data_IF_211937303726
#
_entry.id   IF_211937303726
#
_cell.length_a   1.000
_cell.length_b   1.000
_cell.length_c   1.000
_cell.angle_alpha   90.00
_cell.angle_beta   90.00
_cell.angle_gamma   90.00
#
_symmetry.space_group_name_H-M   'P 1'
#
loop_
_entity.id
_entity.type
_entity.pdbx_description
1 polymer ?
#
# COMPACT_ATOMS: atom_id res chain seq x y z
N UNK A 1 2.15 6.84 -20.08
CA UNK A 1 1.70 5.15 -19.46
C UNK A 1 2.14 5.63 -17.57
N UNK A 2 0.93 5.32 -16.91
CA UNK A 2 0.61 5.75 -15.31
C UNK A 2 1.05 4.49 -14.94
N UNK A 3 2.38 4.23 -14.05
CA UNK A 3 2.96 2.82 -12.99
C UNK A 3 1.83 2.46 -12.45
N UNK A 4 1.60 1.38 -12.25
CA UNK A 4 0.67 0.67 -11.50
C UNK A 4 1.57 -0.35 -10.18
N UNK A 5 1.08 -0.24 -9.40
CA UNK A 5 1.78 -1.03 -8.13
C UNK A 5 0.37 -2.33 -8.10
N UNK A 6 1.03 -3.61 -8.22
CA UNK A 6 0.42 -4.86 -8.31
C UNK A 6 0.50 -5.21 -6.75
N UNK A 7 -0.48 -5.58 -5.46
CA UNK A 7 0.06 -6.44 -4.26
C UNK A 7 -1.19 -7.28 -4.15
N UNK A 8 -0.75 -8.40 -3.69
CA UNK A 8 -1.54 -9.86 -3.76
C UNK A 8 -0.77 -11.01 -2.72
N UNK A 9 -1.61 -11.24 -2.00
CA UNK A 9 -1.59 -12.15 -0.96
C UNK A 9 -1.19 -13.80 -1.50
N UNK A 10 -0.55 -14.58 -0.96
CA UNK A 10 -1.08 -16.14 -0.93
C UNK A 10 -2.45 -16.58 -1.07
N UNK A 11 -2.76 -17.51 -2.10
CA UNK A 11 -4.37 -18.33 -2.24
C UNK A 11 -4.79 -18.77 -1.02
N UNK A 12 -5.74 -18.49 -0.08
CA UNK A 12 -6.58 -18.16 0.60
C UNK A 12 -5.83 -17.49 2.12
N UNK A 13 -5.73 -16.24 1.61
CA UNK A 13 -5.11 -15.37 2.17
C UNK A 13 -5.83 -14.04 1.93
N UNK A 14 -5.89 -13.00 3.18
CA UNK A 14 -6.10 -11.71 3.12
C UNK A 14 -5.11 -10.76 3.67
N UNK A 15 -5.13 -9.41 3.05
CA UNK A 15 -4.42 -8.48 3.40
C UNK A 15 -4.86 -7.59 4.74
N UNK A 16 -5.08 -8.54 6.02
CA UNK A 16 -5.52 -8.08 7.44
C UNK A 16 -5.33 -6.07 7.58
N UNK A 17 -3.87 -5.87 7.19
CA UNK A 17 -3.40 -4.53 7.26
C UNK A 17 -2.83 -3.87 6.47
N UNK A 18 -2.63 -2.47 6.20
CA UNK A 18 -1.50 -1.61 5.81
C UNK A 18 -0.30 -1.03 7.13
N UNK A 19 0.36 -1.86 6.88
CA UNK A 19 1.37 -1.72 8.18
C UNK A 19 2.41 -0.32 7.66
N UNK A 20 2.89 0.12 6.63
CA UNK A 20 3.06 1.06 6.10
C UNK A 20 2.20 1.35 4.65
N UNK A 21 2.56 2.83 4.32
CA UNK A 21 2.25 3.12 3.19
C UNK A 21 2.66 5.06 3.06
N UNK A 22 3.53 5.64 1.82
CA UNK A 22 3.92 6.56 1.11
C UNK A 22 3.81 6.77 -0.17
N UNK A 23 3.17 7.66 -0.67
CA UNK A 23 3.61 8.19 -1.96
C UNK A 23 4.33 9.75 -1.75
N UNK A 24 5.44 9.64 -2.32
CA UNK A 24 6.44 11.06 -1.94
C UNK A 24 7.80 10.22 -1.76
N UNK A 25 8.86 10.52 -0.66
CA UNK A 25 10.40 10.31 -0.63
C UNK A 25 10.53 9.19 0.54
N UNK A 26 10.05 8.02 0.46
CA UNK A 26 10.39 7.35 1.87
C UNK A 26 11.46 6.32 1.61
N UNK A 27 11.93 6.22 2.78
CA UNK A 27 13.69 5.79 2.70
C UNK A 27 13.41 4.70 3.71
N UNK A 28 14.52 3.51 2.98
CA UNK A 28 14.55 2.12 3.52
C UNK A 28 14.11 1.01 2.71
N UNK A 29 13.42 0.19 3.34
CA UNK A 29 12.71 -1.35 2.50
C UNK A 29 11.95 -1.99 3.17
N UNK A 30 11.70 -2.91 2.97
CA UNK A 30 10.48 -3.47 3.91
C UNK A 30 10.70 -3.83 5.24
N UNK A 31 9.79 -4.37 6.09
CA UNK A 31 9.84 -3.81 7.59
C UNK A 31 10.49 -3.01 8.39
N UNK A 32 11.43 -1.98 7.62
CA UNK A 32 12.11 -1.01 7.75
C UNK A 32 11.78 0.64 7.27
N UNK A 33 10.68 0.48 6.30
CA UNK A 33 10.29 1.58 5.65
C UNK A 33 10.34 2.73 6.77
N UNK A 34 10.28 4.10 6.44
CA UNK A 34 10.19 4.98 6.83
C UNK A 34 9.93 6.45 6.21
N UNK A 35 8.79 7.55 6.48
CA UNK A 35 9.08 8.33 6.02
C UNK A 35 9.69 9.42 5.23
N UNK A 36 9.85 10.20 4.35
CA UNK A 36 10.49 11.19 3.99
C UNK A 36 10.06 12.74 4.18
N UNK A 37 10.57 13.26 3.72
CA UNK A 37 10.36 14.64 4.23
C UNK A 37 8.84 15.03 3.23
N UNK A 38 8.79 14.08 2.08
CA UNK A 38 7.46 14.47 0.89
C UNK A 38 6.73 13.19 1.56
N UNK A 39 5.19 13.33 1.76
CA UNK A 39 4.56 11.96 1.80
C UNK A 39 2.99 12.65 1.66
N UNK A 40 2.56 12.11 1.02
CA UNK A 40 0.76 12.26 0.72
C UNK A 40 0.03 11.46 1.94
N UNK A 41 -0.73 12.68 2.48
CA UNK A 41 -1.88 12.03 3.96
C UNK A 41 -2.76 11.22 3.60
N UNK A 42 -2.87 10.82 2.16
CA UNK A 42 -4.19 9.87 1.35
C UNK A 42 -2.88 8.43 1.22
N UNK A 43 -1.80 8.34 1.05
CA UNK A 43 -1.22 7.35 1.19
C UNK A 43 -1.64 5.83 1.60
N UNK A 44 -3.06 6.20 2.38
CA UNK A 44 -3.22 4.58 3.23
C UNK A 44 -4.77 3.92 2.80
N UNK A 45 -5.41 3.41 1.65
CA UNK A 45 -6.07 2.26 2.18
C UNK A 45 -6.95 1.40 1.28
N UNK A 46 -6.64 1.64 0.03
CA UNK A 46 -7.02 0.68 -0.82
C UNK A 46 -7.11 -0.87 -1.18
N UNK A 47 -6.48 -1.40 -0.14
CA UNK A 47 -6.02 -3.01 -0.28
C UNK A 47 -6.30 -3.63 0.60
N UNK A 48 -6.92 -3.10 2.15
CA UNK A 48 -7.37 -3.74 3.11
C UNK A 48 -8.19 -4.62 3.10
N UNK A 49 -8.43 -6.08 3.56
CA UNK A 49 -8.94 -6.86 3.51
C UNK A 49 -9.42 -7.63 2.12
N UNK A 50 -8.80 -7.24 0.79
CA UNK A 50 -8.41 -7.82 -0.13
C UNK A 50 -7.59 -8.86 0.06
N UNK A 51 -7.44 -9.75 -1.00
CA UNK A 51 -6.57 -10.93 -1.32
C UNK A 51 -5.55 -10.37 -2.78
N UNK A 52 -6.35 -9.16 -3.39
CA UNK A 52 -5.29 -8.56 -4.46
C UNK A 52 -5.86 -6.84 -4.93
N UNK A 53 -4.69 -6.24 -4.69
CA UNK A 53 -4.65 -5.00 -5.33
C UNK A 53 -3.95 -4.40 -6.18
N UNK A 54 -5.09 -3.45 -6.91
CA UNK A 54 -3.81 -3.13 -7.96
C UNK A 54 -4.35 -1.08 -7.59
N UNK A 55 -3.27 -0.60 -7.42
CA UNK A 55 -3.14 1.22 -7.68
C UNK A 55 -2.03 1.78 -8.65
N UNK A 56 -2.77 2.60 -9.19
CA UNK A 56 -2.30 3.85 -9.96
C UNK A 56 -1.54 4.67 -9.54
N UNK A 57 -0.44 4.50 -9.58
CA UNK A 57 0.70 5.55 -8.93
C UNK A 57 0.59 7.19 -9.59
N UNK A 58 0.11 7.93 -9.27
CA UNK A 58 -0.33 9.33 -9.98
C UNK A 58 -0.45 10.54 -8.81
N UNK A 59 -0.02 11.73 -9.15
CA UNK A 59 -0.78 12.77 -8.64
C UNK A 59 -2.05 12.76 -8.58
N UNK A 60 -2.88 12.88 -9.72
CA UNK A 60 -4.09 12.05 -9.52
C UNK A 60 -4.93 11.83 -8.37
N UNK A 61 -4.53 10.55 -8.16
CA UNK A 61 -4.85 9.76 -6.63
C UNK A 61 -4.17 10.03 -5.49
N UNK A 62 -3.24 10.07 -5.47
CA UNK A 62 -2.20 10.79 -3.78
C UNK A 62 -2.19 12.16 -3.62
N UNK A 63 -2.64 12.86 -4.56
CA UNK A 63 -2.39 14.70 -4.73
C UNK A 63 -0.65 14.60 -5.19
N UNK A 64 -0.68 16.25 -5.11
CA UNK A 64 1.45 16.55 -5.38
C UNK A 64 1.77 16.95 -4.15
N UNK A 65 2.12 16.21 -2.65
CA UNK A 65 2.66 16.58 -1.74
C UNK A 65 3.94 17.14 -1.86
N UNK A 66 4.67 17.57 -2.47
CA UNK A 66 5.86 17.74 -3.49
C UNK A 66 6.05 18.11 -4.66
N UNK A 67 5.77 19.13 -5.77
CA UNK A 67 5.92 19.69 -6.83
C UNK A 67 7.42 19.75 -7.52
N UNK A 68 7.64 19.32 -8.61
CA UNK A 68 9.33 18.93 -8.93
C UNK A 68 9.97 17.84 -8.55
N UNK A 69 9.58 17.10 -7.07
CA UNK A 69 10.00 15.85 -6.88
C UNK A 69 9.77 14.92 -7.67
N UNK A 70 10.52 13.03 -7.42
CA UNK A 70 10.58 12.53 -7.54
C UNK A 70 9.59 11.70 -7.09
N UNK A 71 8.28 11.00 -7.30
CA UNK A 71 7.48 10.21 -6.10
C UNK A 71 7.29 8.95 -6.51
N UNK A 72 7.76 8.09 -5.43
CA UNK A 72 7.88 6.77 -5.10
C UNK A 72 6.55 6.22 -4.40
N UNK A 73 5.59 5.37 -4.80
CA UNK A 73 4.93 4.69 -3.84
C UNK A 73 5.36 3.32 -3.13
N UNK A 74 5.36 3.41 -1.87
CA UNK A 74 6.05 2.33 -1.13
C UNK A 74 4.90 1.72 -0.33
N UNK A 75 4.92 0.87 -0.48
CA UNK A 75 3.54 -0.26 0.44
C UNK A 75 3.73 -1.24 1.36
N UNK A 76 3.67 -1.31 2.50
CA UNK A 76 3.96 -2.69 3.16
C UNK A 76 2.52 -2.98 3.99
N UNK A 77 2.24 -4.22 3.55
CA UNK A 77 0.77 -4.81 3.87
C UNK A 77 1.02 -6.73 4.60
N UNK A 78 0.81 -6.88 5.22
CA UNK A 78 0.54 -7.98 6.49
C UNK A 78 -0.89 -9.01 5.84
N UNK A 79 -0.64 -9.86 5.60
CA UNK A 79 -1.14 -11.33 4.89
C UNK A 79 -1.59 -12.19 5.87
N UNK A 80 -2.69 -12.40 6.03
CA UNK A 80 -3.40 -13.54 7.30
C UNK A 80 -3.96 -14.80 6.21
N UNK A 81 -4.36 -15.87 7.08
CA UNK A 81 -5.50 -16.57 6.20
C UNK A 81 -6.33 -16.16 6.70
N UNK A 82 -7.06 -16.48 5.58
CA UNK A 82 -9.16 -16.26 5.59
C UNK A 82 -9.53 -16.71 6.61
N UNK A 83 -8.94 -18.12 6.85
CA UNK A 83 -9.35 -19.14 8.27
C UNK A 83 -9.86 -18.67 9.74
N UNK A 84 -8.10 -17.43 9.66
CA UNK A 84 -8.12 -16.84 11.01
C UNK A 84 -8.78 -15.33 10.96
N UNK A 85 -9.16 -14.75 10.03
CA UNK A 85 -9.73 -13.53 10.06
C UNK A 85 -11.13 -13.31 10.18
N UNK A 86 -11.54 -14.38 11.30
CA UNK A 86 -13.18 -13.69 11.75
C UNK A 86 -14.39 -14.04 10.81
N UNK A 87 -13.65 -14.80 9.15
CA UNK A 87 -14.64 -15.39 8.55
C UNK A 87 -15.20 -16.92 9.37
N UNK A 88 -16.19 -17.03 9.94
CA UNK A 88 -16.68 -18.34 10.59
C UNK A 88 -17.09 -19.18 9.17
N UNK A 89 -16.52 -19.57 8.86
CA UNK A 89 -16.87 -20.97 7.88
C UNK A 89 -17.76 -21.71 8.94
N UNK A 90 -19.20 -22.18 8.48
CA UNK A 90 -20.15 -22.89 8.60
C UNK A 90 -19.75 -23.80 7.69
#
# INVERSE_FOLDING_TARGET
>A
MTPEMHLKCQDGHIMSSVEFASYGTPKGSCQKFSRGNCHASNSSSACQGKNSCNIAISNALFGDPCRGVIKTLAVEARCISSSNSGYSHY
#
